data_IF_202480922337
#
_entry.id   IF_202480922337
#
_cell.length_a   1.000
_cell.length_b   1.000
_cell.length_c   1.000
_cell.angle_alpha   90.00
_cell.angle_beta   90.00
_cell.angle_gamma   90.00
#
_symmetry.space_group_name_H-M   'P 1'
#
loop_
_entity.id
_entity.type
_entity.pdbx_description
1 polymer ?
#
# COMPACT_ATOMS: atom_id res chain seq x y z
N UNK A 1 10.45 6.21 -3.82
CA UNK A 1 10.74 5.77 -3.19
C UNK A 1 12.08 5.25 -3.19
N UNK A 2 12.99 4.73 -2.49
CA UNK A 2 14.58 4.69 -2.91
C UNK A 2 14.66 2.97 -3.12
N UNK A 3 15.44 2.30 -3.54
CA UNK A 3 16.00 0.70 -4.09
C UNK A 3 16.19 0.09 -2.37
N UNK A 4 15.88 -1.09 -2.20
CA UNK A 4 16.06 -1.57 -1.03
C UNK A 4 15.24 -1.12 0.30
N UNK A 5 13.94 0.21 -0.23
CA UNK A 5 13.14 0.10 0.97
C UNK A 5 12.42 -1.20 1.10
N UNK A 6 11.81 -1.29 2.59
CA UNK A 6 10.74 -2.04 1.89
C UNK A 6 9.21 -1.57 2.02
N UNK A 7 8.49 -2.23 1.02
CA UNK A 7 6.90 -1.63 0.95
C UNK A 7 6.11 -2.53 1.48
N UNK A 8 5.29 -1.50 2.13
CA UNK A 8 4.29 -2.52 2.59
C UNK A 8 2.54 -1.24 2.03
N UNK A 9 2.38 -2.43 1.53
CA UNK A 9 0.64 -2.29 0.60
C UNK A 9 -0.40 -2.86 1.87
N UNK A 10 -1.36 -2.15 2.79
CA UNK A 10 -2.44 -1.43 3.30
C UNK A 10 -3.24 -1.88 2.26
N UNK A 11 -4.43 -3.33 2.20
CA UNK A 11 -5.46 -3.01 1.80
C UNK A 11 -6.54 -3.24 2.33
N UNK A 12 -8.02 -2.51 1.92
CA UNK A 12 -9.05 -2.53 2.90
C UNK A 12 -10.59 -2.96 1.60
N UNK A 13 -10.89 -3.78 1.87
CA UNK A 13 -12.42 -4.16 1.18
C UNK A 13 -13.13 -3.28 1.68
N UNK A 14 -13.93 -2.53 0.47
CA UNK A 14 -15.05 -1.60 0.29
C UNK A 14 -16.47 -2.01 0.32
N UNK A 15 -16.61 -2.72 -1.05
CA UNK A 15 -17.62 -3.97 -1.79
C UNK A 15 -16.90 -5.06 -2.26
N UNK A 16 -17.71 -6.11 -2.34
CA UNK A 16 -17.66 -6.98 -3.53
C UNK A 16 -16.79 -7.10 -4.11
N UNK A 17 -15.75 -7.65 -4.39
CA UNK A 17 -14.92 -7.18 -5.70
C UNK A 17 -14.53 -5.68 -5.79
N UNK A 18 -14.11 -5.14 -4.80
CA UNK A 18 -14.05 -3.49 -5.11
C UNK A 18 -12.66 -3.52 -3.80
N UNK A 19 -11.57 -2.42 -3.61
CA UNK A 19 -10.76 -2.78 -2.19
C UNK A 19 -10.83 -1.39 -3.01
N UNK A 20 -10.10 -0.55 -1.53
CA UNK A 20 -9.23 0.52 -1.34
C UNK A 20 -7.74 0.18 -0.75
N UNK A 21 -6.64 0.93 -1.33
CA UNK A 21 -5.04 0.68 -0.75
C UNK A 21 -4.40 2.03 -0.62
N UNK A 22 -3.00 1.60 0.13
CA UNK A 22 -2.19 2.40 0.49
C UNK A 22 -0.97 1.89 0.68
N UNK A 23 0.23 2.61 -0.28
CA UNK A 23 1.53 1.83 -0.31
C UNK A 23 2.31 2.81 0.53
N UNK A 24 3.26 2.58 1.80
CA UNK A 24 4.19 3.00 2.48
C UNK A 24 5.50 2.38 2.22
N UNK A 25 6.41 3.26 1.97
CA UNK A 25 7.79 2.66 2.47
C UNK A 25 8.66 2.94 3.44
N UNK A 26 9.41 2.30 3.78
CA UNK A 26 10.04 3.03 5.22
C UNK A 26 11.71 1.96 4.76
N UNK A 27 12.83 2.59 5.75
CA UNK A 27 13.75 2.17 5.74
C UNK A 27 14.01 0.27 5.93
N UNK A 28 15.16 -0.35 5.55
CA UNK A 28 15.28 -1.85 6.09
C UNK A 28 14.99 -2.11 7.59
N UNK A 29 14.92 -0.81 8.78
CA UNK A 29 15.02 -1.29 10.23
C UNK A 29 13.55 -0.74 10.79
N UNK A 30 12.75 -0.40 9.71
CA UNK A 30 11.31 -0.26 9.58
C UNK A 30 11.06 1.55 10.12
N UNK A 31 11.96 1.95 10.28
CA UNK A 31 12.07 3.13 10.33
C UNK A 31 11.65 4.17 9.38
N UNK A 32 10.78 5.18 9.51
CA UNK A 32 10.82 6.42 8.34
C UNK A 32 9.64 6.19 7.25
N UNK A 33 8.80 5.59 7.23
CA UNK A 33 7.44 4.81 7.21
C UNK A 33 6.75 6.60 5.93
N UNK A 34 6.44 6.32 5.30
CA UNK A 34 6.00 7.70 4.47
C UNK A 34 5.12 6.99 3.51
N UNK A 35 4.07 7.25 2.92
CA UNK A 35 2.97 7.50 1.90
C UNK A 35 3.69 7.41 0.40
N UNK A 36 3.74 6.54 -0.44
CA UNK A 36 4.42 6.64 -1.49
C UNK A 36 3.34 6.81 -2.92
N UNK A 37 2.28 5.59 -2.43
CA UNK A 37 1.35 5.34 -2.93
C UNK A 37 -0.04 5.86 -2.22
N UNK A 38 -0.99 6.85 -2.23
CA UNK A 38 -2.20 7.09 -1.89
C UNK A 38 -3.57 6.96 -3.12
N UNK A 39 -4.53 6.96 -2.29
CA UNK A 39 -5.87 6.96 -2.72
C UNK A 39 -5.97 5.84 -3.98
N UNK A 40 -5.29 4.85 -3.67
CA UNK A 40 -5.51 3.71 -4.82
C UNK A 40 -6.80 2.78 -4.64
N UNK A 41 -7.27 2.93 -5.69
CA UNK A 41 -8.57 1.62 -5.95
C UNK A 41 -8.37 0.70 -6.82
N UNK A 42 -9.47 -0.83 -6.11
CA UNK A 42 -9.02 -1.56 -7.49
C UNK A 42 -10.15 -2.26 -7.46
N UNK A 43 -10.56 -2.82 -8.57
CA UNK A 43 -11.26 -3.92 -9.01
C UNK A 43 -10.94 -5.42 -8.87
N UNK A 44 -11.32 -6.42 -8.06
CA UNK A 44 -11.15 -8.12 -8.30
C UNK A 44 -11.90 -9.08 -8.43
N UNK A 45 -12.12 -9.99 -8.75
CA UNK A 45 -12.76 -10.88 -9.00
C UNK A 45 -12.61 -11.81 -7.50
N UNK A 46 -13.78 -12.12 -6.37
CA UNK A 46 -13.95 -13.01 -5.59
C UNK A 46 -13.74 -14.64 -6.45
#
# INVERSE_FOLDING_TARGET
MFPGETLTTSIWRTEPGRAVFRTEAAAPDGTGARVVLDDGAVEYRD
#
